data_IF_598371302711
#
_entry.id   IF_598371302711
#
_cell.length_a   1.000
_cell.length_b   1.000
_cell.length_c   1.000
_cell.angle_alpha   90.00
_cell.angle_beta   90.00
_cell.angle_gamma   90.00
#
_symmetry.space_group_name_H-M   'P 1'
#
loop_
_entity.id
_entity.type
_entity.pdbx_description
1 polymer ?
#
# COMPACT_ATOMS: atom_id res chain seq x y z
N UNK A 1 3.03 9.57 -8.98
CA UNK A 1 1.77 8.67 -8.34
C UNK A 1 1.01 9.17 -7.79
N UNK A 2 0.91 9.95 -6.54
CA UNK A 2 -0.07 10.74 -6.21
C UNK A 2 -0.33 11.91 -5.58
N UNK A 3 0.73 12.79 -7.21
CA UNK A 3 0.20 14.05 -6.97
C UNK A 3 -1.10 14.28 -8.02
N UNK A 4 -1.52 13.42 -8.47
CA UNK A 4 -2.55 14.14 -9.04
C UNK A 4 -4.06 13.52 -8.36
N UNK A 5 -4.30 13.13 -7.38
CA UNK A 5 -4.78 13.08 -6.29
C UNK A 5 -4.51 14.06 -5.18
N UNK A 6 -4.02 14.94 -5.52
CA UNK A 6 -3.70 15.95 -4.53
C UNK A 6 -3.16 15.44 -3.08
N UNK A 7 -2.61 14.42 -2.96
CA UNK A 7 -1.88 13.93 -1.92
C UNK A 7 -0.17 14.26 -1.85
N UNK A 8 0.56 14.48 -0.78
CA UNK A 8 2.11 14.35 -1.28
C UNK A 8 2.18 13.39 0.05
N UNK A 9 3.11 12.19 -0.86
CA UNK A 9 3.85 11.32 0.28
C UNK A 9 5.21 11.77 0.74
N UNK A 10 5.55 11.91 2.22
CA UNK A 10 6.52 12.58 3.16
C UNK A 10 7.08 11.27 3.17
N UNK A 11 8.85 10.41 3.11
CA UNK A 11 9.24 9.83 3.63
C UNK A 11 9.94 10.55 4.93
N UNK A 12 8.91 9.72 5.92
CA UNK A 12 9.80 10.27 7.56
C UNK A 12 10.67 9.67 8.00
N UNK A 13 10.90 8.14 7.50
CA UNK A 13 11.82 7.53 8.01
C UNK A 13 11.78 6.19 7.47
N UNK A 14 13.51 5.40 7.72
CA UNK A 14 13.47 3.93 7.31
C UNK A 14 13.89 3.54 8.58
N UNK A 15 13.54 1.93 8.28
CA UNK A 15 13.99 1.12 9.01
C UNK A 15 14.42 0.13 8.26
N UNK A 16 15.56 -0.32 8.27
CA UNK A 16 16.25 -2.00 7.48
C UNK A 16 16.69 -2.68 8.79
N UNK A 17 16.09 -4.20 8.82
CA UNK A 17 16.28 -5.22 9.94
C UNK A 17 17.80 -5.81 9.17
N UNK A 18 19.17 -5.02 9.51
CA UNK A 18 19.95 -5.54 9.04
C UNK A 18 20.75 -7.19 9.97
N UNK A 19 20.13 -7.11 11.09
CA UNK A 19 20.77 -8.09 11.93
C UNK A 19 19.61 -9.23 11.55
N UNK A 20 18.40 -9.60 11.98
CA UNK A 20 17.36 -10.37 11.45
C UNK A 20 16.31 -9.68 11.26
N UNK A 21 15.26 -10.61 10.53
CA UNK A 21 13.82 -10.18 10.38
C UNK A 21 13.23 -10.02 12.13
N UNK A 22 12.56 -8.69 12.33
CA UNK A 22 11.56 -8.59 13.58
C UNK A 22 10.01 -9.40 13.57
N UNK A 23 10.41 -10.21 12.53
CA UNK A 23 8.40 -10.50 12.21
C UNK A 23 8.95 -11.47 11.58
N UNK A 24 7.75 -12.96 11.41
CA UNK A 24 8.01 -14.23 10.45
C UNK A 24 7.81 -13.47 9.36
N UNK A 25 8.35 -14.20 8.19
CA UNK A 25 8.03 -14.30 6.74
C UNK A 25 8.06 -15.47 6.80
N UNK A 26 6.73 -16.04 6.45
CA UNK A 26 6.45 -16.77 5.98
C UNK A 26 5.94 -17.84 4.49
N UNK A 27 5.66 -16.26 4.25
CA UNK A 27 5.70 -16.38 2.44
C UNK A 27 3.88 -16.31 2.19
N UNK A 28 2.80 -16.32 3.91
CA UNK A 28 1.73 -16.19 3.62
C UNK A 28 1.64 -14.78 3.69
N UNK A 29 0.77 -13.95 2.65
CA UNK A 29 0.76 -12.37 2.66
C UNK A 29 -0.27 -11.80 3.58
N UNK A 30 -1.31 -12.97 4.11
CA UNK A 30 -2.03 -12.39 5.16
C UNK A 30 -1.39 -12.42 6.76
N UNK A 31 -0.77 -13.58 7.10
CA UNK A 31 -0.01 -13.39 8.03
C UNK A 31 1.33 -12.77 8.38
N UNK A 32 1.70 -12.41 7.19
CA UNK A 32 3.17 -11.26 6.91
C UNK A 32 2.38 -9.83 7.19
N UNK A 33 1.60 -9.31 6.47
CA UNK A 33 0.90 -8.23 6.74
C UNK A 33 0.39 -8.30 8.38
N UNK A 34 -0.04 -9.24 9.04
CA UNK A 34 -0.98 -9.34 10.29
C UNK A 34 0.13 -8.73 11.15
N UNK A 35 1.53 -9.56 11.20
CA UNK A 35 2.61 -9.63 12.09
C UNK A 35 3.18 -8.39 11.50
N UNK A 36 3.24 -7.91 10.50
CA UNK A 36 4.02 -6.47 10.21
C UNK A 36 3.32 -5.25 11.15
N UNK A 37 1.83 -5.67 11.09
CA UNK A 37 0.84 -4.45 11.30
C UNK A 37 0.87 -4.36 13.04
N UNK A 38 1.59 -5.80 14.11
CA UNK A 38 1.50 -5.92 15.07
C UNK A 38 2.37 -5.54 15.27
N UNK A 39 3.49 -5.60 14.48
CA UNK A 39 5.57 -5.07 14.57
C UNK A 39 5.45 -3.51 14.49
N UNK A 40 4.20 -2.81 13.91
CA UNK A 40 3.98 -1.25 13.47
C UNK A 40 3.17 -0.70 15.16
N UNK A 41 2.11 -1.34 15.37
CA UNK A 41 1.70 -0.94 16.40
C UNK A 41 2.32 -1.47 17.87
N UNK A 42 3.16 -1.94 17.91
CA UNK A 42 3.35 -2.15 19.21
C UNK A 42 5.58 -1.32 19.31
N UNK A 43 5.96 -1.45 18.52
CA UNK A 43 7.37 -0.87 18.26
C UNK A 43 7.45 0.42 17.48
N UNK A 44 7.19 0.07 15.48
CA UNK A 44 7.26 1.60 14.87
C UNK A 44 6.66 2.64 15.32
N UNK A 45 5.49 2.79 15.46
CA UNK A 45 4.80 3.75 15.60
C UNK A 45 4.95 4.48 17.23
N UNK A 46 5.78 3.88 17.89
CA UNK A 46 6.19 4.34 19.06
C UNK A 46 7.44 5.13 19.03
N UNK A 47 8.36 4.72 18.03
CA UNK A 47 10.18 4.97 17.95
C UNK A 47 10.16 5.72 16.99
N UNK A 48 9.19 6.06 15.84
CA UNK A 48 8.80 6.37 14.85
C UNK A 48 7.62 7.04 14.13
N UNK A 49 7.28 8.42 14.92
CA UNK A 49 6.35 8.83 14.71
C UNK A 49 5.78 8.44 13.17
N UNK A 50 4.32 7.97 12.75
CA UNK A 50 4.33 7.97 11.38
C UNK A 50 2.59 7.75 11.14
N UNK A 51 2.27 8.12 9.85
CA UNK A 51 0.38 8.27 10.00
C UNK A 51 0.40 6.82 8.22
N UNK A 52 1.38 6.31 8.03
CA UNK A 52 1.50 5.08 7.66
C UNK A 52 2.94 4.44 7.61
N UNK A 53 2.99 3.17 7.99
CA UNK A 53 4.03 2.23 6.90
C UNK A 53 3.88 1.19 6.34
N UNK A 54 4.85 1.05 5.07
CA UNK A 54 4.87 -0.29 4.25
C UNK A 54 6.18 -0.87 4.05
N UNK A 55 5.59 -2.26 4.78
CA UNK A 55 7.22 -3.17 4.49
C UNK A 55 7.31 -3.57 3.25
N UNK A 56 8.84 -3.84 3.20
CA UNK A 56 9.27 -3.73 1.57
C UNK A 56 9.81 -5.50 1.67
N UNK A 57 10.13 -6.10 1.39
CA UNK A 57 10.33 -7.55 1.56
C UNK A 57 11.04 -8.71 0.11
N UNK A 58 11.96 -9.21 0.10
CA UNK A 58 12.35 -10.06 -0.52
C UNK A 58 11.72 -11.76 -0.45
N UNK A 59 10.66 -11.62 0.30
CA UNK A 59 10.37 -12.74 0.85
C UNK A 59 9.08 -12.90 -0.61
N UNK A 60 9.22 -13.66 -1.25
CA UNK A 60 8.43 -13.99 -2.17
C UNK A 60 7.00 -15.03 -1.65
N UNK A 61 6.06 -14.30 -1.78
CA UNK A 61 4.70 -15.24 -1.93
C UNK A 61 4.82 -16.82 -2.29
N UNK A 62 3.93 -17.44 -1.55
CA UNK A 62 3.74 -18.80 -2.06
C UNK A 62 2.51 -18.72 -3.51
N UNK A 63 1.65 -17.85 -3.17
CA UNK A 63 0.47 -17.91 -4.41
C UNK A 63 0.95 -16.57 -5.55
N UNK A 64 2.07 -16.03 -5.41
CA UNK A 64 2.55 -15.26 -6.18
C UNK A 64 1.89 -13.64 -6.06
N UNK A 65 1.11 -13.56 -4.95
CA UNK A 65 1.11 -12.20 -4.62
C UNK A 65 1.83 -11.44 -4.56
N UNK A 66 1.82 -10.26 -4.56
CA UNK A 66 3.50 -8.92 -5.26
C UNK A 66 2.74 -7.99 -3.78
N UNK A 67 1.79 -7.73 -2.99
CA UNK A 67 1.30 -6.89 -2.42
C UNK A 67 -0.24 -7.22 -1.73
N UNK A 68 -0.28 -7.11 0.07
CA UNK A 68 -1.11 -6.60 0.33
C UNK A 68 -1.58 -5.53 1.10
N UNK A 69 -2.39 -5.25 1.61
CA UNK A 69 -3.02 -4.00 2.50
C UNK A 69 -4.39 -4.28 3.18
N UNK A 70 -4.71 -3.41 4.03
CA UNK A 70 -6.31 -3.10 4.80
C UNK A 70 -6.62 -1.98 3.70
N UNK A 71 -8.21 -2.33 3.43
CA UNK A 71 -8.66 -0.86 3.26
C UNK A 71 -8.93 -0.03 3.59
N UNK A 72 -9.03 0.97 3.55
CA UNK A 72 -10.02 2.36 4.66
C UNK A 72 -9.19 2.35 5.98
N UNK A 73 -7.71 2.41 6.16
CA UNK A 73 -7.03 2.22 7.57
C UNK A 73 -5.98 3.11 7.37
N UNK A 74 -5.79 3.80 6.75
CA UNK A 74 -5.25 4.96 6.73
C UNK A 74 -5.15 6.30 8.24
N UNK A 75 -4.61 6.03 8.71
CA UNK A 75 -4.36 7.17 10.31
C UNK A 75 -4.33 6.35 11.04
N UNK A 76 -5.27 4.71 11.05
CA UNK A 76 -5.68 4.08 12.14
C UNK A 76 -4.30 3.55 12.77
N UNK A 77 -4.34 3.47 14.32
CA UNK A 77 -3.27 3.52 14.76
C UNK A 77 -2.49 1.67 14.81
N UNK A 78 -3.58 1.08 14.71
CA UNK A 78 -3.28 -0.45 14.42
C UNK A 78 -2.75 -0.49 12.74
N UNK A 79 -3.86 -0.40 11.99
CA UNK A 79 -4.17 -1.11 10.62
C UNK A 79 -3.19 -0.19 9.51
N UNK A 80 -2.86 0.93 9.69
CA UNK A 80 -1.95 1.85 8.47
C UNK A 80 -1.40 1.96 8.21
N UNK A 81 -1.03 0.51 7.34
CA UNK A 81 0.05 -0.04 6.97
C UNK A 81 -0.17 -1.38 5.54
N UNK A 82 0.77 -1.08 4.93
CA UNK A 82 1.00 -2.72 3.84
C UNK A 82 2.23 -3.29 3.61
N UNK A 83 2.21 -4.40 2.38
CA UNK A 83 3.30 -4.78 2.48
C UNK A 83 3.58 -5.12 0.94
N UNK A 84 4.60 -5.12 0.35
CA UNK A 84 4.95 -5.25 -1.09
C UNK A 84 6.31 -6.12 -1.13
N UNK A 85 6.13 -6.68 -2.16
CA UNK A 85 7.37 -8.03 -2.58
C UNK A 85 8.21 -7.46 -3.36
N UNK A 86 9.29 -6.95 -3.74
CA UNK A 86 10.81 -6.53 -3.96
C UNK A 86 10.15 -7.74 -5.54
N UNK A 87 9.46 -7.23 -6.23
CA UNK A 87 9.24 -8.73 -7.08
C UNK A 87 9.90 -8.47 -8.88
N UNK A 88 10.42 -7.38 -8.51
CA UNK A 88 10.86 -6.85 -9.94
C UNK A 88 12.35 -5.87 -10.26
N UNK A 89 13.10 -6.18 -10.99
CA UNK A 89 14.20 -5.30 -11.00
C UNK A 89 14.44 -3.68 -11.64
N UNK A 90 12.81 -3.80 -12.66
CA UNK A 90 11.89 -2.21 -12.78
C UNK A 90 11.31 -1.83 -11.68
N UNK A 91 11.93 -0.03 -11.15
CA UNK A 91 11.53 0.15 -10.05
C UNK A 91 9.88 0.63 -9.95
N UNK A 92 9.52 1.50 -11.27
CA UNK A 92 8.42 1.38 -11.41
C UNK A 92 7.40 0.36 -10.83
N UNK A 93 7.40 -0.61 -11.32
CA UNK A 93 6.57 -1.88 -11.08
C UNK A 93 6.51 -2.23 -9.44
N UNK A 94 7.44 -1.82 -8.87
CA UNK A 94 7.45 -1.93 -7.36
C UNK A 94 7.05 -0.83 -6.64
N UNK A 95 6.94 0.47 -7.17
CA UNK A 95 6.75 1.36 -6.87
C UNK A 95 5.13 1.45 -6.75
N UNK A 96 4.45 1.07 -8.23
CA UNK A 96 3.45 1.07 -8.32
C UNK A 96 2.94 -0.23 -7.22
N UNK A 97 3.07 -0.96 -6.41
CA UNK A 97 2.84 -2.17 -6.02
C UNK A 97 2.72 -1.20 -4.42
N UNK A 98 3.81 -0.79 -4.08
CA UNK A 98 3.28 0.18 -3.23
C UNK A 98 2.46 1.28 -3.24
N UNK A 99 2.41 1.59 -3.94
CA UNK A 99 0.92 2.81 -4.21
C UNK A 99 -0.64 1.98 -4.56
N UNK A 100 -0.40 0.96 -5.13
CA UNK A 100 -1.42 -0.07 -5.18
C UNK A 100 -1.94 -0.53 -3.48
N UNK A 101 -0.77 -0.72 -2.78
CA UNK A 101 -0.74 -1.35 -1.31
C UNK A 101 -1.60 0.19 -0.62
N UNK A 102 -0.97 1.30 -0.54
CA UNK A 102 -1.29 2.46 0.11
C UNK A 102 -2.76 2.88 -0.09
N UNK A 103 -2.63 2.88 -1.61
CA UNK A 103 -4.77 2.94 -2.50
C UNK A 103 -5.70 2.38 -1.57
N UNK A 104 -5.35 0.77 -1.42
CA UNK A 104 -6.33 0.37 -0.33
C UNK A 104 -6.04 1.07 1.01
N UNK A 105 -5.21 1.59 1.73
CA UNK A 105 -5.27 2.34 3.22
C UNK A 105 -6.22 3.41 3.12
N UNK A 106 -6.11 4.01 1.73
CA UNK A 106 -6.86 5.28 1.85
C UNK A 106 -8.34 5.17 1.07
N UNK A 107 -8.74 3.87 0.83
CA UNK A 107 -9.97 3.23 0.73
C UNK A 107 -10.51 2.84 -0.89
N UNK A 108 -9.43 2.90 -1.27
CA UNK A 108 -9.63 2.67 -2.54
C UNK A 108 -10.32 0.99 -2.98
N UNK A 109 -10.92 0.42 -3.92
CA UNK A 109 -11.34 -0.58 -4.22
C UNK A 109 -10.18 -0.83 -5.93
N UNK A 110 -10.16 -2.39 -6.20
CA UNK A 110 -9.85 -2.68 -7.00
C UNK A 110 -10.87 -2.26 -8.58
N UNK A 111 -10.21 -2.03 -9.70
CA UNK A 111 -10.81 -1.61 -10.89
C UNK A 111 -11.54 -2.61 -11.51
N UNK A 112 -12.76 -3.16 -11.18
CA UNK A 112 -13.73 -4.10 -11.69
C UNK A 112 -14.37 -3.99 -12.49
N UNK A 113 -14.87 -2.99 -12.50
CA UNK A 113 -16.00 -2.64 -13.17
C UNK A 113 -16.05 -1.93 -14.90
N UNK A 114 -16.84 -2.37 -15.14
CA UNK A 114 -16.48 -2.04 -17.02
C UNK A 114 -16.44 0.15 -16.58
N UNK A 115 -17.00 0.70 -16.17
CA UNK A 115 -16.80 1.91 -15.83
C UNK A 115 -15.95 2.37 -15.54
N UNK A 116 -14.94 1.44 -14.86
CA UNK A 116 -13.81 2.05 -14.16
C UNK A 116 -12.76 2.62 -15.06
N UNK A 117 -12.74 4.07 -16.26
CA UNK A 117 -12.00 4.17 -16.82
C UNK A 117 -10.59 4.59 -16.21
N UNK A 118 -9.60 4.36 -17.45
CA UNK A 118 -8.41 4.76 -16.77
C UNK A 118 -7.45 5.01 -18.43
N UNK A 119 -6.29 6.02 -18.14
CA UNK A 119 -6.11 5.97 -18.78
C UNK A 119 -4.67 5.44 -19.72
N UNK A 120 -4.26 4.58 -18.67
CA UNK A 120 -3.39 3.71 -19.01
C UNK A 120 -3.95 2.24 -19.24
N UNK A 121 -3.69 0.95 -20.02
CA UNK A 121 -4.18 -0.07 -20.27
C UNK A 121 -4.63 -0.82 -19.14
N UNK A 122 -3.98 -0.78 -17.83
CA UNK A 122 -4.29 -0.98 -16.40
C UNK A 122 -3.78 0.41 -15.35
N UNK A 123 -4.86 0.77 -14.79
CA UNK A 123 -4.85 1.50 -13.73
C UNK A 123 -3.77 0.99 -12.33
N UNK A 124 -3.24 1.77 -11.35
CA UNK A 124 -2.94 1.48 -10.50
C UNK A 124 -3.66 0.43 -9.31
N UNK A 125 -4.75 0.48 -9.30
CA UNK A 125 -5.62 -0.81 -8.95
C UNK A 125 -6.54 -1.27 -9.46
N UNK A 126 -5.42 -1.62 -10.59
CA UNK A 126 -6.01 -3.15 -11.14
C UNK A 126 -5.44 -4.37 -10.40
N UNK A 127 -6.52 -5.50 -10.22
CA UNK A 127 -5.88 -6.10 -9.47
C UNK A 127 -5.01 -7.20 -10.03
N UNK A 128 -4.10 -6.99 -10.93
CA UNK A 128 -3.39 -7.78 -11.63
C UNK A 128 -2.21 -7.08 -12.00
N UNK A 129 -0.90 -7.46 -11.83
CA UNK A 129 0.17 -6.55 -12.46
C UNK A 129 0.92 -7.19 -13.47
N UNK A 130 1.07 -6.12 -14.58
CA UNK A 130 1.29 -6.11 -15.91
C UNK A 130 3.16 -5.99 -16.22
N UNK A 131 3.11 -5.77 -17.32
CA UNK A 131 5.05 -5.72 -17.77
C UNK A 131 5.06 -4.11 -17.86
N UNK A 132 4.32 -3.39 -17.64
CA UNK A 132 4.06 -2.03 -17.60
C UNK A 132 3.97 -1.34 -16.30
N UNK A 133 4.81 -0.40 -15.53
CA UNK A 133 4.21 -0.20 -14.71
C UNK A 133 3.17 1.06 -14.67
N UNK A 134 2.02 1.03 -13.74
CA UNK A 134 0.90 1.78 -14.44
C UNK A 134 1.47 3.39 -13.43
N UNK A 135 1.03 4.04 -14.19
CA UNK A 135 0.79 5.40 -13.06
C UNK A 135 -0.01 6.34 -13.03
N UNK A 136 -1.55 5.80 -13.18
CA UNK A 136 -2.56 6.79 -13.48
C UNK A 136 -3.51 5.62 -12.81
N UNK A 137 -4.33 6.70 -11.61
CA UNK A 137 -5.63 6.29 -11.38
C UNK A 137 -6.76 5.91 -11.84
N UNK A 138 -7.75 5.40 -11.43
CA UNK A 138 -9.09 5.19 -12.25
C UNK A 138 -10.00 6.55 -11.68
N UNK A 139 -10.72 6.33 -12.39
CA UNK A 139 -12.14 7.41 -11.78
C UNK A 139 -12.66 6.53 -10.81
N UNK A 140 -13.37 5.17 -10.47
CA UNK A 140 -13.60 4.48 -9.56
C UNK A 140 -11.98 4.80 -8.22
N UNK A 141 -10.70 4.66 -8.52
CA UNK A 141 -10.04 5.20 -7.49
C UNK A 141 -10.11 6.34 -6.91
N UNK A 142 -10.51 7.34 -8.17
CA UNK A 142 -10.57 9.20 -7.38
C UNK A 142 -12.21 9.06 -6.30
N UNK A 143 -13.04 8.46 -6.67
CA UNK A 143 -14.49 8.39 -6.28
C UNK A 143 -13.83 7.40 -4.76
N UNK A 144 -13.77 6.31 -4.75
CA UNK A 144 -13.55 5.67 -3.50
C UNK A 144 -12.61 6.76 -2.40
N UNK A 145 -11.64 7.44 -2.68
CA UNK A 145 -11.04 8.24 -2.06
C UNK A 145 -11.39 9.50 -1.81
N UNK A 146 -12.43 10.18 -2.62
CA UNK A 146 -13.21 10.96 -2.14
C UNK A 146 -14.17 10.41 -0.76
N UNK A 147 -15.11 9.35 -1.11
CA UNK A 147 -15.68 9.07 -0.15
C UNK A 147 -15.20 9.05 1.25
N UNK A 148 -13.59 8.34 0.75
CA UNK A 148 -13.12 7.78 2.28
C UNK A 148 -12.52 9.48 2.90
N UNK A 149 -12.51 10.51 2.20
CA UNK A 149 -11.88 11.51 2.97
C UNK A 149 -13.36 12.42 3.72
N UNK A 150 -14.60 11.84 2.58
CA UNK A 150 -16.34 12.80 3.23
C UNK A 150 -16.34 12.09 4.47
N UNK A 151 -16.05 10.82 4.61
CA UNK A 151 -15.96 9.60 6.01
C UNK A 151 -14.88 9.93 7.27
N UNK A 152 -13.87 11.27 6.63
CA UNK A 152 -12.68 11.43 7.99
C UNK A 152 -11.66 10.35 7.66
N UNK A 153 -11.05 9.47 7.23
CA UNK A 153 -10.10 8.61 7.50
C UNK A 153 -9.03 9.62 7.14
N UNK A 154 -8.87 10.65 6.62
CA UNK A 154 -7.43 11.66 6.15
C UNK A 154 -7.29 12.33 7.73
N UNK A 155 -7.88 11.78 8.90
CA UNK A 155 -7.89 12.90 10.05
C UNK A 155 -6.31 12.82 10.56
N UNK A 156 -5.06 12.65 10.40
CA UNK A 156 -3.84 12.95 10.23
C UNK A 156 -3.10 13.32 9.62
N UNK A 157 -3.99 13.68 8.11
CA UNK A 157 -3.11 13.79 6.89
C UNK A 157 -2.95 15.64 6.60
N UNK A 158 -3.49 16.28 7.99
CA UNK A 158 -3.48 17.85 7.95
C UNK A 158 -2.33 18.57 8.50
#
# INVERSE_FOLDING_TARGET
LYAPLNIFIALVGVVIWTERDEISLNGIEDDTLSNFLKYRKGILSNTMPNDNAQLLTMKKSKDGIVGNALKGTICTFEFSGGLAVNHSAVIGLVASTVAHGLGHNFGMNHDFEPDCECLDEKCIMNPGVGSVAPTHWSVCSRHSLALSFEMGMDHCLR
#
